data_IF_335440458081
#
_entry.id   IF_335440458081
#
_cell.length_a   1.000
_cell.length_b   1.000
_cell.length_c   1.000
_cell.angle_alpha   90.00
_cell.angle_beta   90.00
_cell.angle_gamma   90.00
#
_symmetry.space_group_name_H-M   'P 1'
#
loop_
_entity.id
_entity.type
_entity.pdbx_description
1 polymer ?
#
# COMPACT_ATOMS: atom_id res chain seq x y z
N UNK A 1 7.76 17.33 0.33
CA UNK A 1 8.38 17.55 -0.76
C UNK A 1 8.00 16.87 -2.27
N UNK A 2 8.08 17.23 -3.42
CA UNK A 2 7.12 16.29 -4.52
C UNK A 2 8.58 16.38 -5.41
N UNK A 3 8.90 15.07 -5.92
CA UNK A 3 9.98 14.53 -6.94
C UNK A 3 9.97 13.64 -7.75
N UNK A 4 10.03 14.66 -9.09
CA UNK A 4 9.32 13.55 -10.50
C UNK A 4 10.59 13.50 -11.39
N UNK A 5 10.57 12.92 -12.35
CA UNK A 5 11.49 13.35 -13.64
C UNK A 5 10.81 14.52 -14.59
N UNK A 6 9.68 14.52 -14.70
CA UNK A 6 8.95 15.16 -15.08
C UNK A 6 8.59 16.71 -13.89
N UNK A 7 9.39 17.73 -14.01
CA UNK A 7 9.64 18.63 -12.80
C UNK A 7 8.47 19.22 -12.89
N UNK A 8 7.73 19.49 -14.73
CA UNK A 8 6.19 20.56 -14.96
C UNK A 8 5.12 19.90 -13.80
N UNK A 9 5.35 18.62 -13.83
CA UNK A 9 4.23 17.49 -13.34
C UNK A 9 4.14 17.69 -11.66
N UNK A 10 5.60 17.61 -11.25
CA UNK A 10 6.12 17.98 -9.84
C UNK A 10 5.19 19.22 -9.38
N UNK A 11 5.43 20.16 -9.85
CA UNK A 11 5.41 21.71 -9.67
C UNK A 11 3.55 21.46 -10.07
N UNK A 12 3.48 21.22 -10.91
CA UNK A 12 1.73 21.38 -11.16
C UNK A 12 0.76 20.48 -9.78
N UNK A 13 1.29 19.06 -9.53
CA UNK A 13 0.35 19.19 -8.16
C UNK A 13 1.11 19.14 -7.01
N UNK A 14 2.66 19.74 -6.55
CA UNK A 14 2.58 20.77 -5.32
C UNK A 14 1.79 21.89 -5.18
N UNK A 15 1.25 22.75 -6.36
CA UNK A 15 0.53 23.68 -6.70
C UNK A 15 -0.85 23.42 -6.15
N UNK A 16 -1.27 22.42 -6.94
CA UNK A 16 -2.98 21.52 -6.21
C UNK A 16 -3.16 21.31 -5.41
N UNK A 17 -2.07 20.72 -4.41
CA UNK A 17 -2.50 20.15 -3.33
C UNK A 17 -2.04 21.61 -2.18
N UNK A 18 -1.11 22.49 -2.39
CA UNK A 18 -0.76 23.84 -1.86
C UNK A 18 -1.91 24.60 -1.96
N UNK A 19 -2.92 24.67 -2.23
CA UNK A 19 -3.83 25.45 -2.95
C UNK A 19 -4.97 25.01 -1.84
N UNK A 20 -4.60 23.29 -1.34
CA UNK A 20 -5.91 23.26 0.00
C UNK A 20 -5.49 23.45 1.06
N UNK A 21 -4.25 23.81 1.35
CA UNK A 21 -3.67 24.22 2.55
C UNK A 21 -4.01 24.86 3.78
N UNK A 22 -5.29 26.23 3.26
CA UNK A 22 -5.74 27.33 3.79
C UNK A 22 -7.16 26.52 4.39
N UNK A 23 -7.66 25.09 3.91
CA UNK A 23 -8.86 23.99 4.15
C UNK A 23 -8.49 22.42 5.35
N UNK A 24 -6.91 22.83 5.65
CA UNK A 24 -5.78 21.41 6.29
C UNK A 24 -5.23 22.21 7.35
N UNK A 25 -4.41 21.26 7.64
CA UNK A 25 -3.52 21.32 8.54
C UNK A 25 -2.24 22.18 7.83
N UNK A 26 -1.71 23.27 8.76
CA UNK A 26 -0.42 23.55 7.80
C UNK A 26 0.73 22.72 7.48
N UNK A 27 1.06 22.86 5.90
CA UNK A 27 2.14 22.55 5.52
C UNK A 27 2.52 22.94 4.48
N UNK A 28 4.44 23.01 4.30
CA UNK A 28 5.26 23.10 3.29
C UNK A 28 5.21 22.40 2.18
N UNK A 29 4.45 22.74 1.09
CA UNK A 29 4.37 21.86 -0.22
C UNK A 29 5.08 22.48 -0.90
N UNK A 30 5.95 21.54 -1.76
CA UNK A 30 6.72 22.06 -2.89
C UNK A 30 7.42 20.68 -3.84
N UNK A 31 7.34 21.33 -5.19
CA UNK A 31 8.65 20.41 -5.84
C UNK A 31 10.18 20.80 -5.68
N UNK A 32 10.45 19.60 -5.99
CA UNK A 32 11.88 19.56 -4.79
C UNK A 32 13.27 18.71 -5.88
N UNK A 33 14.47 18.06 -5.03
CA UNK A 33 14.87 17.44 -5.59
C UNK A 33 15.80 16.46 -4.86
N UNK A 34 16.49 15.59 -4.75
CA UNK A 34 17.26 14.88 -3.67
C UNK A 34 18.30 15.30 -2.83
N UNK A 35 18.40 16.56 -2.73
CA UNK A 35 19.13 17.07 -1.79
C UNK A 35 17.98 18.10 -0.51
N UNK A 36 16.71 17.86 -0.98
CA UNK A 36 15.68 18.49 0.06
C UNK A 36 15.04 17.56 0.57
N UNK A 37 15.95 16.08 0.81
CA UNK A 37 15.27 15.35 1.25
C UNK A 37 16.11 14.37 2.70
N UNK A 38 17.21 14.88 2.66
CA UNK A 38 18.24 14.89 3.53
C UNK A 38 17.90 14.16 5.14
N UNK A 39 17.13 15.24 5.42
CA UNK A 39 16.44 15.15 6.69
C UNK A 39 14.93 14.80 6.64
N UNK A 40 14.30 14.18 6.00
CA UNK A 40 13.23 13.45 6.15
C UNK A 40 12.93 12.29 6.80
N UNK A 41 11.87 12.31 7.27
CA UNK A 41 11.90 11.03 8.37
C UNK A 41 10.94 10.03 7.65
N UNK A 42 10.22 10.45 6.30
CA UNK A 42 9.55 9.05 5.43
C UNK A 42 9.75 9.74 3.74
N UNK A 43 10.37 8.81 3.21
CA UNK A 43 10.32 9.12 1.76
C UNK A 43 9.34 7.92 1.29
N UNK A 44 8.34 8.32 0.63
CA UNK A 44 7.54 7.23 -0.08
C UNK A 44 7.71 7.12 -2.04
N UNK A 45 7.97 6.07 -1.98
CA UNK A 45 8.39 5.66 -3.46
C UNK A 45 7.14 5.38 -4.75
N UNK A 46 7.05 6.22 -5.37
CA UNK A 46 5.08 5.58 -6.01
C UNK A 46 5.60 5.65 -7.64
N UNK A 47 7.14 5.70 -7.61
CA UNK A 47 7.94 5.72 -8.88
C UNK A 47 7.97 4.34 -9.60
N UNK A 48 7.00 4.44 -10.41
CA UNK A 48 7.05 2.58 -11.81
C UNK A 48 6.52 3.20 -13.14
N UNK A 49 6.62 2.28 -13.85
CA UNK A 49 6.05 2.14 -15.39
C UNK A 49 4.80 1.33 -15.31
N UNK A 50 4.15 2.11 -15.97
CA UNK A 50 2.74 0.94 -15.88
C UNK A 50 2.96 -0.08 -16.71
N UNK A 51 2.12 -1.46 -16.51
CA UNK A 51 2.25 -2.04 -17.94
C UNK A 51 1.42 -1.85 -19.04
N UNK A 52 2.12 -2.43 -20.21
CA UNK A 52 1.53 -1.79 -21.38
C UNK A 52 0.93 -3.07 -22.43
N UNK A 53 0.29 -2.93 -22.82
CA UNK A 53 -0.61 -3.97 -23.82
C UNK A 53 0.24 -4.85 -24.32
N UNK A 54 0.25 -6.13 -23.86
CA UNK A 54 1.25 -7.01 -24.60
C UNK A 54 2.46 -7.54 -23.80
N UNK A 55 2.63 -6.53 -23.11
CA UNK A 55 4.30 -6.83 -21.94
C UNK A 55 3.56 -8.17 -20.53
N UNK A 56 4.70 -8.65 -20.51
CA UNK A 56 4.35 -10.20 -19.50
C UNK A 56 4.60 -9.00 -18.21
N UNK A 57 4.39 -9.84 -17.07
CA UNK A 57 4.57 -9.67 -15.63
C UNK A 57 5.80 -9.11 -15.53
N UNK A 58 6.92 -10.08 -15.93
CA UNK A 58 8.47 -10.27 -15.52
C UNK A 58 9.02 -8.82 -16.45
N UNK A 59 8.65 -8.34 -17.75
CA UNK A 59 9.07 -7.01 -18.27
C UNK A 59 8.61 -6.18 -17.37
N UNK A 60 7.65 -6.10 -16.33
CA UNK A 60 7.30 -5.11 -15.91
C UNK A 60 8.21 -4.85 -14.71
N UNK A 61 8.46 -5.94 -14.05
CA UNK A 61 9.26 -6.14 -12.94
C UNK A 61 10.88 -5.33 -13.15
N UNK A 62 11.10 -6.24 -14.19
CA UNK A 62 12.64 -5.89 -14.78
C UNK A 62 12.46 -4.15 -15.17
N UNK A 63 11.79 -3.42 -15.78
CA UNK A 63 10.98 -2.09 -15.96
C UNK A 63 11.43 -1.10 -14.66
N UNK A 64 10.79 -1.86 -13.37
CA UNK A 64 10.63 -1.48 -12.53
C UNK A 64 11.86 -1.28 -11.42
N UNK A 65 12.53 -2.19 -11.46
CA UNK A 65 13.98 -2.83 -10.89
C UNK A 65 14.74 -1.77 -11.46
N UNK A 66 15.21 -1.38 -12.82
CA UNK A 66 15.75 -0.40 -13.33
C UNK A 66 15.70 0.98 -13.16
N UNK A 67 13.97 1.51 -12.71
CA UNK A 67 13.98 2.84 -12.28
C UNK A 67 14.39 2.68 -10.42
N UNK A 68 14.18 1.50 -9.97
CA UNK A 68 14.34 2.02 -8.25
C UNK A 68 16.42 1.74 -8.49
N UNK A 69 17.05 1.28 -9.57
CA UNK A 69 18.05 1.35 -9.65
C UNK A 69 18.80 2.86 -10.04
N UNK A 70 17.87 3.47 -10.50
CA UNK A 70 18.61 5.19 -10.35
C UNK A 70 17.99 5.81 -9.23
N UNK A 71 16.82 5.48 -8.49
CA UNK A 71 16.41 6.00 -7.48
C UNK A 71 16.80 6.06 -6.39
N UNK A 72 16.83 4.68 -5.67
CA UNK A 72 17.71 4.38 -4.73
C UNK A 72 18.50 4.94 -4.35
N UNK A 73 19.27 5.13 -4.91
CA UNK A 73 20.91 5.66 -4.53
C UNK A 73 21.32 6.66 -4.48
N UNK A 74 19.80 7.91 -5.59
CA UNK A 74 20.16 8.86 -4.89
C UNK A 74 19.34 9.44 -3.68
N UNK A 75 18.17 8.59 -3.39
CA UNK A 75 17.91 8.88 -2.05
C UNK A 75 18.62 8.70 -0.91
N UNK A 76 19.29 7.31 -0.98
CA UNK A 76 20.54 7.55 0.18
C UNK A 76 21.79 8.35 -0.09
N UNK A 77 22.09 8.47 -1.16
CA UNK A 77 23.34 9.46 -1.11
C UNK A 77 23.18 11.24 -0.57
N UNK A 78 21.59 11.81 -0.35
CA UNK A 78 21.31 13.03 0.23
C UNK A 78 21.74 12.79 1.38
N UNK A 79 21.83 11.55 2.15
CA UNK A 79 21.90 11.79 3.49
C UNK A 79 20.54 10.76 4.34
N UNK A 80 19.77 10.93 3.33
CA UNK A 80 18.26 9.94 4.42
C UNK A 80 19.08 8.92 5.06
N UNK A 81 18.32 9.14 6.33
CA UNK A 81 18.57 7.67 6.88
C UNK A 81 17.11 7.46 7.80
N UNK A 82 15.83 8.04 7.52
CA UNK A 82 14.71 8.09 8.17
C UNK A 82 13.69 6.60 7.50
N UNK A 83 13.05 6.53 7.33
CA UNK A 83 11.94 5.07 6.62
C UNK A 83 11.36 5.04 5.38
N UNK A 84 11.71 4.25 4.60
CA UNK A 84 11.67 4.04 2.98
C UNK A 84 10.28 3.21 2.82
N UNK A 85 9.32 3.58 2.39
CA UNK A 85 8.07 3.20 2.21
C UNK A 85 7.83 2.77 0.81
N UNK A 86 7.90 1.74 0.37
CA UNK A 86 7.45 1.40 -1.17
C UNK A 86 6.03 1.27 -1.31
N UNK A 87 5.63 1.88 -2.31
CA UNK A 87 4.37 1.71 -3.44
C UNK A 87 3.77 1.09 -4.77
N UNK A 88 5.10 1.58 -5.41
CA UNK A 88 5.49 0.85 -6.70
C UNK A 88 4.89 -0.49 -6.26
N UNK A 89 3.93 -0.54 -7.89
CA UNK A 89 4.06 -2.50 -7.81
C UNK A 89 5.26 -3.02 -8.99
N UNK A 90 5.25 -4.32 -8.61
CA UNK A 90 4.83 -5.19 -7.46
C UNK A 90 5.24 -5.12 -6.78
N UNK A 91 4.75 -4.59 -5.78
CA UNK A 91 5.04 -4.03 -4.39
C UNK A 91 6.03 -4.93 -3.25
N UNK A 92 5.85 -5.98 -3.39
CA UNK A 92 7.16 -6.69 -2.72
C UNK A 92 8.35 -6.96 -2.65
N UNK A 93 8.15 -7.54 -4.08
CA UNK A 93 9.21 -7.40 -5.06
C UNK A 93 10.30 -6.39 -5.14
N UNK A 94 9.37 -4.53 -5.14
CA UNK A 94 10.19 -4.03 -5.01
C UNK A 94 10.64 -2.99 -3.75
N UNK A 95 10.39 -3.75 -2.87
CA UNK A 95 10.29 -3.40 -1.55
C UNK A 95 11.71 -4.27 -1.16
N UNK A 96 11.40 -5.61 -1.74
CA UNK A 96 12.57 -5.98 -1.24
C UNK A 96 13.90 -5.52 -2.11
N UNK A 97 14.27 -5.24 -3.45
CA UNK A 97 15.03 -4.81 -4.30
C UNK A 97 15.12 -3.50 -3.59
N UNK A 98 14.14 -1.98 -3.23
CA UNK A 98 14.84 -1.18 -2.41
C UNK A 98 15.97 -1.15 -1.26
N UNK A 99 15.38 -2.80 -0.28
CA UNK A 99 16.27 -2.89 0.67
C UNK A 99 17.42 -3.26 0.33
N UNK A 100 17.71 -3.88 -0.78
CA UNK A 100 19.01 -4.03 -0.91
C UNK A 100 19.90 -2.84 -1.87
N UNK A 101 19.27 -2.29 -2.19
CA UNK A 101 19.98 -0.88 -2.94
C UNK A 101 20.40 0.07 -1.52
N UNK A 102 19.53 0.31 -0.82
CA UNK A 102 19.51 1.34 0.03
C UNK A 102 20.39 1.02 0.98
N UNK A 103 20.98 -0.50 1.20
CA UNK A 103 21.59 -0.56 2.56
C UNK A 103 21.26 -0.14 3.80
N UNK A 104 19.99 0.49 3.38
CA UNK A 104 19.20 0.72 5.11
C UNK A 104 18.69 -0.27 5.87
N UNK A 105 18.90 -0.22 7.27
CA UNK A 105 18.38 -1.47 8.02
C UNK A 105 16.58 -2.37 7.35
N UNK A 106 16.69 -3.35 7.62
CA UNK A 106 15.15 -4.07 7.14
C UNK A 106 14.17 -3.01 7.95
N UNK A 107 13.92 -3.02 9.25
CA UNK A 107 13.08 -1.72 9.97
C UNK A 107 12.78 -0.99 8.92
N UNK A 108 13.77 0.17 8.51
CA UNK A 108 13.60 1.08 7.94
C UNK A 108 12.64 1.29 6.24
N UNK A 109 12.64 -0.05 5.52
CA UNK A 109 12.04 -0.83 4.67
C UNK A 109 11.27 -1.38 4.56
N UNK A 110 10.04 -0.41 3.85
CA UNK A 110 8.21 -1.16 4.10
C UNK A 110 7.93 -0.90 2.80
N UNK A 111 7.41 -2.11 2.64
CA UNK A 111 6.29 -1.69 1.20
C UNK A 111 5.05 -1.29 1.90
N UNK A 112 3.52 -1.27 1.28
CA UNK A 112 2.40 -0.94 1.67
C UNK A 112 1.70 -2.27 1.34
N UNK A 113 2.23 -3.25 0.94
CA UNK A 113 1.99 -4.88 1.06
C UNK A 113 0.06 -4.82 0.74
N UNK A 114 -0.70 -5.42 1.78
CA UNK A 114 -1.90 -5.81 1.59
C UNK A 114 -3.05 -4.58 2.28
N UNK A 115 -2.12 -3.41 3.10
CA UNK A 115 -3.02 -2.60 3.94
C UNK A 115 -4.42 -2.17 2.84
N UNK A 116 -4.39 -2.14 1.73
CA UNK A 116 -5.47 -1.70 0.61
C UNK A 116 -6.51 -2.70 0.40
N UNK A 117 -6.13 -4.06 0.36
CA UNK A 117 -6.44 -5.53 0.29
C UNK A 117 -7.65 -5.39 1.21
N UNK A 118 -6.26 -5.36 2.43
CA UNK A 118 -7.36 -5.49 4.08
C UNK A 118 -8.73 -4.54 3.75
N UNK A 119 -8.50 -3.11 4.02
CA UNK A 119 -9.69 -2.15 3.65
C UNK A 119 -10.37 -2.41 2.74
N UNK A 120 -10.14 -2.70 1.45
CA UNK A 120 -10.99 -3.64 0.39
C UNK A 120 -12.03 -4.70 1.27
N UNK A 121 -11.01 -5.78 1.73
CA UNK A 121 -11.72 -7.02 2.33
C UNK A 121 -13.06 -6.64 3.86
N UNK A 122 -12.37 -5.28 4.45
CA UNK A 122 -13.30 -4.97 5.38
C UNK A 122 -14.64 -4.14 5.25
N UNK A 123 -14.38 -3.38 3.99
CA UNK A 123 -15.60 -3.02 3.17
C UNK A 123 -16.50 -3.90 2.71
N UNK A 124 -16.17 -4.15 1.56
CA UNK A 124 -17.04 -5.75 0.80
C UNK A 124 -17.62 -6.31 1.93
N UNK A 125 -17.01 -6.97 3.28
CA UNK A 125 -17.52 -8.03 4.50
C UNK A 125 -18.57 -6.76 5.32
N UNK A 126 -17.86 -5.41 5.35
CA UNK A 126 -19.36 -4.62 5.84
C UNK A 126 -20.70 -4.49 5.06
N UNK A 127 -20.51 -4.03 3.72
CA UNK A 127 -21.63 -4.05 3.12
C UNK A 127 -22.28 -5.43 2.83
N UNK A 128 -21.86 -6.41 3.11
CA UNK A 128 -22.26 -7.89 3.53
C UNK A 128 -22.94 -8.21 4.47
N UNK A 129 -22.22 -7.42 5.33
CA UNK A 129 -23.11 -7.73 6.64
C UNK A 129 -23.91 -6.86 7.38
N UNK A 130 -24.24 -5.62 6.41
CA UNK A 130 -24.83 -4.29 6.81
C UNK A 130 -24.48 -3.67 7.98
N UNK A 131 -23.18 -3.44 8.42
CA UNK A 131 -22.14 -2.95 9.33
C UNK A 131 -20.94 -1.94 8.63
N UNK A 132 -20.98 -1.13 9.75
CA UNK A 132 -20.00 -0.03 9.12
C UNK A 132 -18.44 -0.99 9.04
N UNK A 133 -17.95 -1.07 8.31
CA UNK A 133 -16.43 -1.67 7.90
C UNK A 133 -15.53 -1.06 8.81
N UNK A 134 -15.54 -0.07 9.52
CA UNK A 134 -14.30 0.32 10.80
C UNK A 134 -15.14 -0.46 11.84
N UNK A 135 -15.86 -1.62 12.63
CA UNK A 135 -16.29 -2.68 13.14
C UNK A 135 -15.94 -3.98 12.31
N UNK A 136 -15.69 -4.31 11.28
CA UNK A 136 -15.39 -5.16 11.25
C UNK A 136 -13.34 -4.97 10.94
N UNK A 137 -13.14 -6.53 11.54
CA UNK A 137 -11.46 -7.32 12.28
C UNK A 137 -11.14 -8.06 11.09
N UNK A 138 -10.68 -7.91 10.04
CA UNK A 138 -10.29 -8.79 8.76
C UNK A 138 -9.10 -8.07 8.34
N UNK A 139 -8.11 -9.38 7.57
CA UNK A 139 -6.81 -9.14 6.92
C UNK A 139 -6.81 -10.01 5.57
N UNK A 140 -6.32 -9.62 4.87
CA UNK A 140 -5.27 -9.85 3.93
C UNK A 140 -4.09 -9.86 4.33
N UNK A 141 -3.52 -11.01 3.29
CA UNK A 141 -2.04 -11.04 3.67
C UNK A 141 -1.71 -11.97 2.82
N UNK A 142 -0.17 -12.16 2.69
CA UNK A 142 0.70 -12.96 1.45
C UNK A 142 1.29 -11.87 0.87
N UNK A 143 1.49 -12.06 -0.75
CA UNK A 143 1.94 -11.08 -1.40
C UNK A 143 0.79 -10.01 -2.09
N UNK A 144 1.01 -8.95 -1.96
CA UNK A 144 -0.18 -8.13 -2.98
C UNK A 144 -0.33 -9.11 -4.49
N UNK A 145 -1.65 -9.02 -4.63
CA UNK A 145 -1.93 -9.51 -6.16
C UNK A 145 -2.74 -10.69 -6.08
N UNK A 146 -2.67 -11.49 -7.10
CA UNK A 146 -3.36 -12.62 -7.19
C UNK A 146 -3.31 -14.22 -6.11
N UNK A 147 -2.30 -13.69 -5.76
CA UNK A 147 -1.88 -14.60 -4.29
C UNK A 147 -2.30 -14.75 -2.94
N UNK A 148 -2.67 -13.28 -2.78
CA UNK A 148 -3.23 -12.66 -1.25
C UNK A 148 -4.12 -13.64 -0.77
N UNK A 149 -4.27 -13.93 0.63
CA UNK A 149 -5.04 -14.67 1.26
C UNK A 149 -5.94 -13.96 2.15
N UNK A 150 -7.06 -14.73 2.46
CA UNK A 150 -8.24 -13.63 3.41
C UNK A 150 -8.24 -14.65 4.77
N UNK A 151 -7.63 -14.13 5.67
CA UNK A 151 -7.59 -15.09 6.80
C UNK A 151 -8.70 -15.05 7.55
N UNK A 152 -9.97 -16.05 6.82
CA UNK A 152 -11.55 -16.16 7.18
C UNK A 152 -11.51 -16.29 8.98
N UNK A 153 -10.20 -16.79 9.24
CA UNK A 153 -10.61 -17.79 10.86
C UNK A 153 -10.05 -16.76 11.57
N UNK A 154 -9.71 -15.72 11.37
CA UNK A 154 -9.69 -14.45 12.10
C UNK A 154 -10.58 -13.06 12.24
N UNK A 155 -11.43 -13.56 11.32
CA UNK A 155 -12.27 -12.38 10.96
C UNK A 155 -13.93 -12.07 11.72
N UNK A 156 -14.11 -10.86 12.25
CA UNK A 156 -14.65 -10.54 13.34
C UNK A 156 -15.45 -9.58 13.16
N UNK A 157 -16.58 -9.14 13.98
CA UNK A 157 -17.21 -7.77 14.34
C UNK A 157 -17.02 -7.74 15.78
N UNK A 158 -16.82 -6.72 16.46
CA UNK A 158 -16.84 -6.50 17.56
C UNK A 158 -16.34 -8.03 18.62
N UNK A 159 -15.29 -8.79 17.90
CA UNK A 159 -14.94 -9.93 19.03
C UNK A 159 -16.10 -11.20 17.85
N UNK A 160 -17.47 -10.72 17.51
CA UNK A 160 -17.71 -11.87 17.31
C UNK A 160 -17.09 -12.47 16.06
N UNK A 161 -17.07 -13.87 15.75
CA UNK A 161 -16.57 -14.63 14.82
C UNK A 161 -17.91 -14.22 13.81
N UNK A 162 -17.00 -14.09 12.77
CA UNK A 162 -17.82 -13.58 11.03
C UNK A 162 -18.53 -14.72 10.77
N UNK A 163 -18.73 -15.67 11.05
CA UNK A 163 -19.84 -17.20 10.87
C UNK A 163 -20.74 -17.02 11.96
N UNK A 164 -20.46 -17.15 12.98
CA UNK A 164 -21.66 -16.05 14.22
C UNK A 164 -22.40 -15.26 13.82
N UNK A 165 -21.50 -13.96 13.59
CA UNK A 165 -22.13 -13.01 13.57
C UNK A 165 -23.13 -12.73 12.24
N UNK A 166 -22.44 -13.26 11.14
CA UNK A 166 -23.84 -13.66 10.11
C UNK A 166 -24.70 -14.11 10.26
N UNK A 167 -24.59 -15.23 11.01
CA UNK A 167 -25.91 -15.83 11.37
C UNK A 167 -27.05 -14.98 11.86
N UNK A 168 -26.54 -14.75 13.25
CA UNK A 168 -27.28 -13.55 14.03
C UNK A 168 -27.81 -12.42 13.20
N UNK A 169 -27.30 -11.53 12.19
CA UNK A 169 -27.60 -11.09 11.34
C UNK A 169 -29.03 -11.47 9.92
N UNK A 170 -28.96 -12.59 9.91
CA UNK A 170 -29.25 -13.70 9.00
C UNK A 170 -29.01 -13.49 7.73
N UNK A 171 -27.80 -13.19 7.58
CA UNK A 171 -27.27 -13.31 6.46
C UNK A 171 -26.19 -14.59 6.06
N UNK A 172 -25.97 -14.84 4.54
CA UNK A 172 -25.35 -15.61 4.26
C UNK A 172 -23.26 -15.95 4.30
N UNK A 173 -23.09 -16.98 5.04
CA UNK A 173 -22.04 -17.50 5.36
C UNK A 173 -21.80 -18.67 4.87
N UNK A 174 -21.92 -19.06 3.47
CA UNK A 174 -21.84 -20.18 3.09
C UNK A 174 -20.26 -19.94 1.79
N UNK A 175 -19.05 -21.03 1.36
CA UNK A 175 -18.05 -21.34 1.27
C UNK A 175 -18.32 -20.45 -0.01
N UNK A 176 -19.45 -20.84 -0.91
CA UNK A 176 -19.61 -19.67 -2.27
C UNK A 176 -19.62 -18.55 -1.66
N UNK A 177 -20.28 -18.03 -1.02
CA UNK A 177 -20.21 -16.61 -0.73
C UNK A 177 -18.97 -15.71 -0.11
N UNK A 178 -18.14 -16.96 0.27
CA UNK A 178 -16.69 -16.06 0.88
C UNK A 178 -15.71 -16.34 -0.39
N UNK A 179 -16.01 -17.18 -0.85
CA UNK A 179 -15.30 -17.48 -2.45
C UNK A 179 -15.97 -15.94 -3.18
N UNK A 180 -16.94 -15.52 -3.28
CA UNK A 180 -17.25 -14.36 -3.72
C UNK A 180 -16.73 -13.43 -3.80
N UNK A 181 -16.98 -13.22 -2.20
CA UNK A 181 -15.74 -11.89 -1.70
C UNK A 181 -14.56 -11.64 -1.70
N UNK A 182 -13.92 -12.46 -1.57
CA UNK A 182 -12.43 -12.98 -1.68
C UNK A 182 -12.59 -12.32 -3.22
N UNK A 183 -13.12 -12.94 -4.35
CA UNK A 183 -12.87 -12.35 -5.77
C UNK A 183 -13.38 -11.26 -6.45
N UNK A 184 -14.43 -10.77 -5.59
CA UNK A 184 -14.68 -9.27 -5.13
C UNK A 184 -13.20 -8.56 -4.70
N UNK A 185 -12.70 -8.86 -3.85
CA UNK A 185 -11.39 -7.72 -3.55
C UNK A 185 -10.42 -8.16 -4.19
N UNK A 186 -10.35 -9.06 -5.01
CA UNK A 186 -8.70 -9.14 -5.87
C UNK A 186 -9.19 -8.89 -7.38
N UNK A 187 -10.35 -8.76 -7.51
CA UNK A 187 -10.54 -7.67 -9.10
C UNK A 187 -11.12 -5.94 -8.67
N UNK A 188 -11.14 -6.22 -7.30
CA UNK A 188 -12.01 -4.52 -7.05
C UNK A 188 -10.30 -3.49 -7.73
N UNK A 189 -9.45 -3.97 -8.14
CA UNK A 189 -8.43 -2.75 -8.75
C UNK A 189 -8.61 -2.86 -10.26
N UNK A 190 -8.82 -4.06 -10.47
CA UNK A 190 -9.29 -4.30 -12.34
C UNK A 190 -9.94 -3.60 -13.16
N UNK A 191 -11.51 -3.34 -11.91
CA UNK A 191 -12.54 -3.18 -12.22
C UNK A 191 -12.30 -1.48 -12.14
N UNK A 192 -11.89 -0.70 -11.21
CA UNK A 192 -11.22 0.45 -11.23
C UNK A 192 -10.66 1.23 -12.22
N UNK A 193 -9.43 0.05 -12.72
CA UNK A 193 -8.84 0.54 -13.73
C UNK A 193 -9.07 0.58 -15.17
N UNK A 194 -9.68 -0.92 -15.22
CA UNK A 194 -11.14 -0.50 -16.51
C UNK A 194 -11.94 0.68 -16.87
N UNK A 195 -12.56 0.92 -15.56
CA UNK A 195 -13.90 2.15 -15.81
C UNK A 195 -12.72 3.90 -15.58
N UNK A 196 -11.92 3.94 -14.94
CA UNK A 196 -10.87 5.29 -14.79
C UNK A 196 -9.30 5.51 -15.12
N UNK A 197 -9.26 4.35 -15.69
CA UNK A 197 -7.75 4.17 -16.12
C UNK A 197 -6.26 4.50 -15.27
N UNK A 198 -6.80 4.09 -13.63
CA UNK A 198 -5.66 4.07 -12.36
C UNK A 198 -6.70 4.26 -11.10
N UNK A 199 -5.61 3.44 -10.22
CA UNK A 199 -6.25 4.19 -8.90
C UNK A 199 -5.31 4.71 -8.19
N UNK A 200 -5.93 5.76 -7.25
CA UNK A 200 -5.19 6.36 -6.77
C UNK A 200 -5.69 7.02 -5.23
N UNK A 201 -7.13 6.99 -5.03
CA UNK A 201 -8.00 7.30 -3.66
C UNK A 201 -7.47 6.58 -2.57
N UNK A 202 -7.93 5.46 -3.03
CA UNK A 202 -8.04 4.11 -2.17
C UNK A 202 -6.30 3.67 -1.37
N UNK A 203 -5.26 3.83 -2.30
CA UNK A 203 -3.97 3.86 -1.96
C UNK A 203 -3.35 5.33 -1.09
N UNK A 204 -4.08 6.24 -1.56
CA UNK A 204 -3.73 7.17 -1.05
C UNK A 204 -3.77 7.29 1.07
N UNK A 205 -5.18 6.77 0.93
CA UNK A 205 -5.58 6.60 2.58
C UNK A 205 -5.06 5.56 2.85
N UNK A 206 -4.25 4.39 2.10
CA UNK A 206 -3.69 3.41 3.09
C UNK A 206 -1.94 3.92 3.49
N UNK A 207 -1.52 4.67 1.91
CA UNK A 207 -0.08 5.09 2.78
C UNK A 207 -0.09 6.11 4.11
N UNK A 208 -1.13 7.32 3.81
CA UNK A 208 -1.75 7.97 5.02
C UNK A 208 -1.96 7.06 6.27
N UNK A 209 -2.38 6.28 6.34
CA UNK A 209 -2.52 5.61 7.67
C UNK A 209 -1.50 5.15 7.80
N UNK A 210 -0.29 4.56 7.12
CA UNK A 210 0.86 3.51 7.76
C UNK A 210 1.85 4.78 7.75
N UNK A 211 1.64 6.41 6.94
CA UNK A 211 2.61 7.17 7.73
C UNK A 211 1.96 7.72 8.60
N UNK A 212 0.67 7.96 9.41
CA UNK A 212 0.01 8.56 10.35
C UNK A 212 0.60 7.55 12.13
N UNK A 213 0.64 6.03 11.51
CA UNK A 213 0.91 4.96 12.58
C UNK A 213 2.51 5.23 12.41
N UNK A 214 3.58 5.86 11.66
CA UNK A 214 5.22 6.04 11.92
C UNK A 214 5.07 7.21 12.92
N UNK A 215 4.60 8.48 12.16
CA UNK A 215 5.06 9.67 12.60
C UNK A 215 4.58 9.88 14.55
N UNK A 216 3.37 9.43 14.69
CA UNK A 216 2.68 9.30 15.80
C UNK A 216 2.65 8.05 16.76
N UNK A 217 3.75 7.09 16.49
CA UNK A 217 4.46 5.88 17.02
C UNK A 217 3.31 5.02 17.71
N UNK A 218 2.05 4.80 16.95
CA UNK A 218 0.73 4.43 17.32
C UNK A 218 0.97 2.37 17.43
N UNK A 219 2.11 1.94 16.82
CA UNK A 219 2.36 0.90 17.24
C UNK A 219 1.03 -0.12 16.77
N UNK A 220 0.51 0.06 15.29
CA UNK A 220 -0.67 -1.01 14.93
C UNK A 220 0.14 -1.85 14.23
N UNK A 221 -1.32 -3.11 14.12
CA UNK A 221 -0.62 -4.21 13.37
C UNK A 221 -1.27 -4.09 11.83
N UNK A 222 -0.69 -3.74 11.05
CA UNK A 222 -0.97 -3.58 9.67
C UNK A 222 -0.11 -4.43 8.62
N UNK A 223 -0.81 -5.54 7.81
CA UNK A 223 0.10 -6.07 6.57
C UNK A 223 0.76 -5.36 5.73
N UNK A 224 1.82 -4.77 5.96
CA UNK A 224 2.84 -4.32 5.16
C UNK A 224 3.74 -5.31 4.50
N UNK A 225 4.57 -5.11 4.07
CA UNK A 225 5.58 -5.82 2.93
C UNK A 225 6.94 -5.54 3.61
N UNK A 226 7.29 -6.62 4.70
CA UNK A 226 8.60 -6.47 5.15
C UNK A 226 9.75 -7.75 5.14
N UNK A 227 11.10 -7.93 5.43
CA UNK A 227 11.75 -8.61 5.18
C UNK A 227 11.63 -9.76 6.32
N UNK A 228 11.37 -10.83 5.97
CA UNK A 228 11.43 -12.27 6.58
C UNK A 228 12.56 -12.81 6.97
N UNK A 229 12.80 -13.05 8.29
CA UNK A 229 14.18 -13.41 8.59
C UNK A 229 13.35 -15.01 9.53
N UNK A 230 12.87 -15.44 8.99
CA UNK A 230 12.37 -16.76 9.59
C UNK A 230 10.99 -17.37 10.18
N UNK A 231 10.29 -16.06 10.10
CA UNK A 231 8.91 -16.19 10.51
C UNK A 231 8.22 -16.67 9.78
N UNK A 232 7.02 -18.00 10.10
CA UNK A 232 6.34 -18.36 9.28
C UNK A 232 7.63 -20.04 8.71
N UNK A 233 8.70 -20.09 8.64
CA UNK A 233 9.43 -20.66 8.55
C UNK A 233 10.29 -20.49 7.23
N UNK A 234 9.72 -18.46 6.25
CA UNK A 234 10.34 -18.47 5.49
C UNK A 234 11.80 -17.84 5.94
N UNK A 235 12.41 -17.46 5.50
CA UNK A 235 13.89 -17.16 4.85
C UNK A 235 14.17 -16.48 3.53
N UNK A 236 14.83 -15.26 3.32
CA UNK A 236 14.99 -14.68 2.57
C UNK A 236 15.95 -15.44 1.22
#
# INVERSE_FOLDING_TARGET
>A
VLIDVDRDRAEGEALDIAHGMPLASPANIYAGDYADIADAGIVIVTAGANQKPGETRLDLVSKNVSIFKSIVPQITHSGFDGILLVVSTPVDILTYVALKLSGLPANRVIGSGTVLDTARFKYVLGEHLGVDPRNVHARIVGEHGDSEIAIWSLANVSGIPIDVFSRLRGREHSAETMAKIENDVKNSAYEIIEKKHATYYGIAMSVKRICEAIVRDEKPILPVSNLMEGEYGISD
#
